data_IF_587299725855
#
_entry.id   IF_587299725855
#
_cell.length_a   1.000
_cell.length_b   1.000
_cell.length_c   1.000
_cell.angle_alpha   90.00
_cell.angle_beta   90.00
_cell.angle_gamma   90.00
#
_symmetry.space_group_name_H-M   'P 1'
#
loop_
_entity.id
_entity.type
_entity.pdbx_description
1 polymer ?
#
# COMPACT_ATOMS: atom_id res chain seq x y z
N UNK A 1 5.02 14.20 -19.80
CA UNK A 1 3.61 13.43 -19.05
C UNK A 1 4.00 12.28 -18.46
N UNK A 2 3.31 12.12 -17.21
CA UNK A 2 3.46 10.57 -16.60
C UNK A 2 2.16 10.21 -17.11
N UNK A 3 2.19 8.47 -17.65
CA UNK A 3 1.08 7.98 -17.66
C UNK A 3 0.65 6.83 -17.01
N UNK A 4 0.09 6.33 -15.86
CA UNK A 4 -0.25 5.14 -15.61
C UNK A 4 -1.92 4.76 -16.22
N UNK A 5 -1.97 3.42 -15.82
CA UNK A 5 -3.14 3.05 -16.70
C UNK A 5 -3.24 1.33 -15.28
N UNK A 6 -4.71 1.20 -15.07
CA UNK A 6 -5.24 0.44 -14.53
C UNK A 6 -5.82 -1.09 -14.99
N UNK A 7 -5.61 -1.84 -15.01
CA UNK A 7 -5.76 -3.29 -15.62
C UNK A 7 -5.98 -4.26 -14.54
N UNK A 8 -7.08 -4.67 -13.81
CA UNK A 8 -7.31 -5.55 -12.77
C UNK A 8 -7.32 -6.58 -13.30
N UNK A 9 -6.50 -7.46 -13.26
CA UNK A 9 -5.82 -8.43 -13.91
C UNK A 9 -4.50 -9.20 -12.95
N UNK A 10 -4.44 -10.60 -13.52
CA UNK A 10 -3.00 -11.22 -13.20
C UNK A 10 -1.63 -10.37 -13.76
N UNK A 11 -0.56 -10.37 -13.06
CA UNK A 11 0.81 -9.76 -13.04
C UNK A 11 1.31 -10.05 -14.48
N UNK A 12 0.97 -11.11 -14.97
CA UNK A 12 1.56 -11.58 -16.07
C UNK A 12 0.48 -11.06 -17.44
N UNK A 13 -0.36 -10.95 -17.01
CA UNK A 13 -1.23 -10.16 -18.11
C UNK A 13 -0.85 -8.67 -18.27
N UNK A 14 -1.08 -7.91 -17.06
CA UNK A 14 -1.34 -6.13 -16.82
C UNK A 14 0.66 -6.27 -17.02
N UNK A 15 1.30 -6.83 -16.82
CA UNK A 15 2.87 -6.33 -16.98
C UNK A 15 3.05 -6.03 -19.10
N UNK A 16 2.09 -6.83 -19.62
CA UNK A 16 2.37 -7.07 -21.13
C UNK A 16 2.30 -5.34 -21.62
N UNK A 17 1.44 -4.84 -21.09
CA UNK A 17 1.00 -3.82 -20.97
C UNK A 17 1.95 -2.34 -21.46
N UNK A 18 3.20 -2.86 -20.46
CA UNK A 18 4.13 -1.84 -20.64
C UNK A 18 5.00 -1.72 -22.36
N UNK A 19 4.63 -2.73 -23.11
CA UNK A 19 5.17 -3.01 -24.34
C UNK A 19 4.41 -1.45 -25.31
N UNK A 20 3.16 -0.99 -24.72
CA UNK A 20 2.56 0.12 -25.25
C UNK A 20 3.15 1.73 -25.13
N UNK A 21 4.27 1.53 -24.05
CA UNK A 21 4.59 2.35 -24.04
C UNK A 21 4.10 3.56 -22.47
N UNK A 22 3.12 3.14 -21.97
CA UNK A 22 2.69 3.76 -20.98
C UNK A 22 3.88 3.52 -19.54
N UNK A 23 3.83 4.51 -18.94
CA UNK A 23 4.73 4.94 -17.80
C UNK A 23 4.45 3.98 -17.14
N UNK A 24 3.45 3.73 -16.62
CA UNK A 24 3.08 2.75 -15.06
C UNK A 24 1.73 1.92 -15.23
N UNK A 25 1.83 0.74 -14.93
CA UNK A 25 0.82 -0.03 -14.73
C UNK A 25 0.34 0.14 -12.67
N UNK A 26 -0.61 -0.15 -12.66
CA UNK A 26 -0.95 -0.02 -10.53
C UNK A 26 -0.52 -1.67 -10.65
N UNK A 27 0.16 -2.02 -9.96
CA UNK A 27 0.56 -3.11 -9.35
C UNK A 27 -0.58 -4.15 -8.54
N UNK A 28 -1.47 -4.70 -9.06
CA UNK A 28 -3.01 -5.70 -8.29
C UNK A 28 -2.09 -6.73 -7.90
N UNK A 29 -0.77 -7.07 -7.91
CA UNK A 29 -0.01 -8.46 -7.31
C UNK A 29 0.03 -8.02 -5.93
N UNK A 30 0.25 -6.64 -5.59
CA UNK A 30 0.74 -6.95 -4.11
C UNK A 30 -0.91 -5.77 -3.17
N UNK A 31 -2.06 -5.78 -4.22
CA UNK A 31 -2.79 -4.94 -3.52
C UNK A 31 -4.23 -5.76 -3.37
N UNK A 32 -4.83 -5.48 -2.29
CA UNK A 32 -5.82 -5.90 -1.83
C UNK A 32 -5.93 -6.83 -0.49
N UNK A 33 -7.17 -7.49 -0.23
CA UNK A 33 -7.42 -8.61 0.86
C UNK A 33 -6.57 -9.84 0.80
N UNK A 34 -6.51 -10.16 -0.80
CA UNK A 34 -5.62 -10.97 -1.64
C UNK A 34 -4.43 -11.01 -1.86
N UNK A 35 -3.98 -9.65 -2.13
CA UNK A 35 -2.56 -9.39 -2.59
C UNK A 35 -2.12 -9.96 -1.44
N UNK A 36 -0.41 -9.91 -1.86
CA UNK A 36 0.68 -10.06 -0.85
C UNK A 36 1.01 -9.73 -0.22
N UNK A 37 0.71 -8.59 0.29
CA UNK A 37 1.07 -7.76 1.42
C UNK A 37 0.25 -8.65 2.33
N UNK A 38 -0.92 -8.24 1.71
CA UNK A 38 -1.87 -8.38 3.27
C UNK A 38 -1.95 -10.03 3.88
N UNK A 39 -1.62 -11.16 2.68
CA UNK A 39 -1.45 -12.75 3.00
C UNK A 39 -0.08 -12.50 3.75
N UNK A 40 0.62 -11.89 3.26
CA UNK A 40 2.23 -12.23 4.59
C UNK A 40 1.72 -11.76 6.12
N UNK A 41 0.98 -10.33 5.94
CA UNK A 41 0.45 -9.47 7.56
C UNK A 41 -0.32 -10.73 7.89
N UNK A 42 -1.36 -11.50 7.02
CA UNK A 42 -2.32 -12.14 7.79
C UNK A 42 -1.59 -13.76 8.26
N UNK A 43 -0.15 -14.16 7.63
CA UNK A 43 0.19 -15.27 7.88
C UNK A 43 0.06 -16.51 6.69
N UNK A 44 -0.59 -15.93 6.03
CA UNK A 44 -1.24 -16.66 4.84
C UNK A 44 0.09 -16.97 3.62
N UNK A 45 0.91 -16.67 3.90
CA UNK A 45 2.44 -16.43 2.90
C UNK A 45 3.89 -16.00 4.09
N UNK A 46 4.59 -16.49 3.47
CA UNK A 46 6.30 -16.33 4.11
C UNK A 46 6.35 -14.85 3.66
N UNK A 47 7.15 -14.02 4.96
CA UNK A 47 7.82 -13.09 4.72
C UNK A 47 8.46 -12.98 3.52
N UNK A 48 9.26 -13.80 3.16
CA UNK A 48 10.49 -13.91 1.79
C UNK A 48 9.48 -13.44 0.74
N UNK A 49 8.07 -14.17 0.94
CA UNK A 49 7.23 -14.06 -0.73
C UNK A 49 7.52 -12.79 -0.89
N UNK A 50 7.01 -11.52 -0.22
CA UNK A 50 7.09 -10.39 -0.59
C UNK A 50 8.57 -9.93 -1.24
N UNK A 51 9.62 -10.49 -0.29
CA UNK A 51 10.65 -10.00 -1.00
C UNK A 51 11.26 -10.57 -2.24
N UNK A 52 10.43 -11.68 -2.45
CA UNK A 52 11.10 -12.50 -3.70
C UNK A 52 10.03 -12.18 -5.01
N UNK A 53 9.10 -11.55 -4.70
CA UNK A 53 8.26 -10.85 -5.79
C UNK A 53 8.43 -9.86 -5.87
N UNK A 54 9.22 -9.00 -5.11
CA UNK A 54 9.68 -7.65 -5.94
C UNK A 54 10.87 -7.62 -6.47
N UNK A 55 11.68 -8.53 -6.47
CA UNK A 55 13.08 -8.59 -7.39
C UNK A 55 12.42 -9.89 -8.69
N UNK A 56 11.48 -10.40 -8.56
CA UNK A 56 10.91 -11.10 -9.70
C UNK A 56 10.20 -9.96 -10.35
N UNK A 57 9.38 -9.31 -10.15
CA UNK A 57 8.77 -8.50 -10.85
C UNK A 57 9.87 -7.45 -11.59
N UNK A 58 10.71 -6.81 -11.34
CA UNK A 58 11.80 -5.68 -11.86
C UNK A 58 11.99 -6.26 -13.30
N UNK A 59 12.25 -7.93 -13.33
CA UNK A 59 13.08 -8.40 -14.63
C UNK A 59 11.51 -8.92 -15.02
N UNK A 60 10.68 -9.09 -14.78
CA UNK A 60 9.02 -8.83 -15.41
C UNK A 60 8.92 -7.83 -16.29
N UNK A 61 9.05 -6.87 -15.48
CA UNK A 61 8.35 -5.27 -16.47
C UNK A 61 9.46 -5.10 -17.19
N UNK A 62 10.85 -5.03 -16.67
CA UNK A 62 11.80 -4.85 -17.81
C UNK A 62 11.60 -5.30 -18.73
N UNK A 63 11.08 -6.44 -19.05
CA UNK A 63 11.22 -7.43 -19.97
C UNK A 63 10.24 -6.70 -21.44
N UNK A 64 9.26 -6.03 -20.72
CA UNK A 64 8.71 -5.17 -21.76
C UNK A 64 8.53 -3.76 -21.64
N UNK A 65 9.01 -3.18 -20.88
CA UNK A 65 9.85 -1.74 -21.03
C UNK A 65 10.92 -1.80 -20.00
N UNK A 66 12.11 -1.72 -20.56
CA UNK A 66 13.05 -1.26 -19.76
C UNK A 66 13.18 0.40 -18.84
N UNK A 67 12.29 1.18 -19.82
CA UNK A 67 12.05 2.20 -18.63
C UNK A 67 10.81 2.56 -17.55
N UNK A 68 10.40 1.17 -17.44
CA UNK A 68 9.29 1.06 -16.81
C UNK A 68 9.51 2.15 -15.45
N UNK A 69 7.80 2.16 -14.77
CA UNK A 69 8.00 2.65 -13.50
C UNK A 69 6.87 2.14 -12.82
N UNK A 70 6.91 1.59 -11.87
CA UNK A 70 6.17 0.51 -11.15
C UNK A 70 5.20 1.42 -10.20
N UNK A 71 3.63 1.48 -10.20
CA UNK A 71 2.84 1.76 -9.51
C UNK A 71 2.49 0.97 -8.26
N UNK A 72 2.48 1.10 -7.23
CA UNK A 72 2.26 0.04 -6.35
C UNK A 72 1.15 0.71 -5.35
N UNK A 73 0.34 0.39 -5.13
CA UNK A 73 -0.82 0.86 -4.18
C UNK A 73 -1.46 -0.39 -3.12
N UNK A 74 -1.95 0.08 -2.34
CA UNK A 74 -2.20 -1.31 -1.48
C UNK A 74 -4.14 -1.34 -1.20
N UNK A 75 -4.44 -0.35 -1.37
CA UNK A 75 -5.87 -0.11 -1.72
C UNK A 75 -6.55 0.86 -2.74
N UNK A 76 -7.62 1.08 -2.92
CA UNK A 76 -8.59 1.98 -3.63
C UNK A 76 -9.91 2.34 -3.41
N UNK A 77 -10.34 2.79 -4.46
CA UNK A 77 -11.88 3.28 -3.94
C UNK A 77 -12.76 2.33 -4.46
N UNK A 78 -12.24 1.64 -5.25
CA UNK A 78 -13.23 -0.33 -5.49
C UNK A 78 -12.74 -1.17 -4.97
N UNK A 79 -11.43 -1.13 -3.59
CA UNK A 79 -11.14 -2.23 -2.61
C UNK A 79 -11.72 -2.02 -1.52
N UNK A 80 -11.92 -2.84 -0.26
CA UNK A 80 -12.06 -2.60 1.27
C UNK A 80 -10.79 -1.76 1.75
N UNK A 81 -10.99 -1.23 2.48
CA UNK A 81 -10.04 0.06 3.34
C UNK A 81 -8.91 -1.52 4.20
N UNK A 82 -7.63 -1.05 3.79
CA UNK A 82 -6.60 -1.93 4.60
C UNK A 82 -7.06 -2.76 6.21
N UNK A 83 -7.63 -1.59 6.88
CA UNK A 83 -7.49 -1.79 8.40
C UNK A 83 -8.69 -2.86 8.52
N UNK A 84 -9.58 -3.46 7.58
CA UNK A 84 -10.60 -4.31 7.19
C UNK A 84 -10.29 -5.77 7.21
N UNK A 85 -8.85 -5.81 6.80
CA UNK A 85 -7.85 -7.07 6.41
C UNK A 85 -7.42 -7.97 7.81
N UNK A 86 -7.55 -7.24 9.30
CA UNK A 86 -6.30 -7.56 10.12
C UNK A 86 -7.56 -7.33 11.41
N UNK A 87 -7.89 -8.75 12.37
CA UNK A 87 -8.90 -8.78 13.36
C UNK A 87 -7.44 -9.12 14.24
N UNK A 88 -8.21 -8.76 15.69
CA UNK A 88 -7.31 -8.68 17.23
C UNK A 88 -6.35 -8.13 17.41
N UNK A 89 -5.71 -8.36 18.51
CA UNK A 89 -5.17 -7.00 19.30
C UNK A 89 -4.22 -6.81 18.31
N UNK A 90 -3.40 -7.51 17.14
CA UNK A 90 -2.19 -6.89 16.39
C UNK A 90 -2.77 -6.30 15.28
N UNK A 91 -3.75 -6.18 14.71
CA UNK A 91 -4.47 -5.11 14.09
C UNK A 91 -3.84 -4.44 13.84
N UNK A 92 -3.10 -2.83 14.62
CA UNK A 92 -2.88 -1.47 14.30
C UNK A 92 -1.53 -2.17 13.91
N UNK A 93 -0.74 -2.69 14.45
CA UNK A 93 0.73 -3.70 13.99
C UNK A 93 0.71 -3.63 12.67
N UNK A 94 -0.33 -4.43 12.08
CA UNK A 94 -0.41 -5.48 10.53
C UNK A 94 -0.89 -3.81 9.64
N UNK A 95 -1.65 -3.22 10.50
CA UNK A 95 -1.99 -1.94 9.77
C UNK A 95 -0.68 -1.30 9.06
N UNK A 96 -0.38 -0.74 10.10
CA UNK A 96 1.03 0.03 9.88
C UNK A 96 1.98 -1.21 8.96
N UNK A 97 2.15 -1.94 9.54
CA UNK A 97 3.67 -2.32 8.60
C UNK A 97 2.83 -2.83 6.95
N UNK A 98 1.53 -3.44 6.99
CA UNK A 98 1.11 -3.39 5.47
C UNK A 98 1.22 -1.97 4.62
N UNK A 99 0.79 -0.71 5.49
CA UNK A 99 1.27 0.31 5.09
C UNK A 99 2.38 0.68 4.71
N UNK A 100 3.85 0.05 5.02
CA UNK A 100 5.25 0.55 5.64
C UNK A 100 5.47 -0.49 4.17
N UNK A 101 5.13 -1.53 4.23
CA UNK A 101 5.20 -2.42 2.84
C UNK A 101 4.90 -2.22 1.24
N UNK A 102 3.65 -1.47 1.59
CA UNK A 102 3.57 -0.85 0.26
C UNK A 102 4.37 0.32 0.19
N UNK A 103 4.22 1.16 0.80
CA UNK A 103 4.94 2.67 0.96
C UNK A 103 6.74 2.18 1.02
N UNK A 104 7.20 1.53 1.00
CA UNK A 104 8.96 1.22 0.73
C UNK A 104 9.13 0.09 -0.86
N UNK A 105 7.80 0.21 -1.27
CA UNK A 105 7.88 -0.53 -2.33
C UNK A 105 8.46 0.62 -3.74
N UNK A 106 9.64 0.25 -4.70
CA UNK A 106 9.78 0.58 -5.88
C UNK A 106 8.80 1.44 -6.90
N UNK A 107 9.16 2.34 -7.65
CA UNK A 107 8.26 3.06 -8.31
C UNK A 107 7.75 4.17 -7.68
N UNK A 108 6.59 4.81 -8.21
CA UNK A 108 5.64 5.81 -7.96
C UNK A 108 4.52 5.00 -7.10
N UNK A 109 4.61 5.45 -5.69
CA UNK A 109 3.76 4.97 -4.70
C UNK A 109 2.14 5.42 -4.65
N UNK A 110 1.19 4.88 -5.11
CA UNK A 110 0.07 5.52 -4.53
C UNK A 110 -0.77 5.25 -3.15
N UNK A 111 -1.25 6.12 -2.25
CA UNK A 111 -1.49 6.15 -1.03
C UNK A 111 -2.81 6.48 -1.01
N UNK A 112 -4.02 5.53 -0.66
CA UNK A 112 -5.08 5.84 -0.73
C UNK A 112 -5.66 6.63 0.66
N UNK A 113 -6.47 7.60 0.61
CA UNK A 113 -6.60 8.51 1.24
C UNK A 113 -7.06 7.88 2.79
N UNK A 114 -7.06 7.81 3.85
CA UNK A 114 -7.50 7.73 5.06
C UNK A 114 -6.64 6.25 5.78
N UNK A 115 -6.08 5.89 4.59
CA UNK A 115 -4.96 4.02 4.78
C UNK A 115 -3.91 5.00 5.97
N UNK A 116 -3.58 6.00 5.89
CA UNK A 116 -2.96 6.84 6.58
C UNK A 116 -2.94 7.16 8.21
N UNK A 117 -4.65 6.46 8.58
CA UNK A 117 -4.94 6.61 9.80
C UNK A 117 -5.64 5.08 10.13
N UNK A 118 -5.45 4.23 9.07
CA UNK A 118 -6.37 2.69 9.74
C UNK A 118 -7.84 3.25 9.54
N UNK A 119 -8.12 3.75 8.42
CA UNK A 119 -9.99 3.93 8.40
C UNK A 119 -10.45 2.92 7.77
N UNK A 120 -11.67 2.61 7.92
CA UNK A 120 -12.64 1.29 7.33
C UNK A 120 -13.27 1.44 6.37
N UNK A 121 -13.62 0.77 5.82
CA UNK A 121 -14.57 1.00 4.50
C UNK A 121 -15.21 -0.37 3.53
N UNK A 122 -15.71 -0.83 3.49
CA UNK A 122 -16.02 -1.80 2.63
C UNK A 122 -17.01 -2.76 2.49
N UNK A 123 -17.14 -3.22 1.50
CA UNK A 123 -18.91 -3.83 1.11
C UNK A 123 -19.57 -3.18 -0.36
N UNK A 124 -19.90 -2.09 0.08
CA UNK A 124 -20.39 -1.43 -0.70
C UNK A 124 -19.53 -0.39 -1.04
N UNK A 125 -19.50 0.31 -2.18
CA UNK A 125 -18.70 0.78 -2.90
C UNK A 125 -19.04 2.41 -2.24
N UNK A 126 -19.71 3.37 -1.44
CA UNK A 126 -19.99 4.19 -0.88
C UNK A 126 -18.94 3.82 0.53
N UNK A 127 -19.25 3.12 1.04
CA UNK A 127 -18.62 2.90 2.30
C UNK A 127 -16.82 3.39 1.81
N UNK A 128 -16.27 2.78 1.11
CA UNK A 128 -14.67 2.63 0.47
C UNK A 128 -14.30 4.06 0.37
N UNK A 129 -15.40 5.07 0.16
CA UNK A 129 -15.27 6.53 -0.34
C UNK A 129 -16.13 7.57 0.99
N UNK A 130 -16.11 6.69 2.28
CA UNK A 130 -16.58 7.56 3.44
C UNK A 130 -15.50 8.78 3.75
N UNK A 131 -15.94 10.35 4.04
CA UNK A 131 -15.16 11.10 4.32
C UNK A 131 -14.27 10.78 5.11
N UNK A 132 -12.36 11.63 5.04
CA UNK A 132 -11.92 11.35 6.01
C UNK A 132 -12.15 12.19 7.25
N UNK A 133 -11.93 10.74 8.51
CA UNK A 133 -11.90 11.27 9.62
C UNK A 133 -10.97 11.82 10.40
N UNK A 134 -11.41 13.62 10.33
CA UNK A 134 -10.50 14.30 10.51
C UNK A 134 -10.40 14.41 12.27
N UNK A 135 -11.78 13.79 12.61
CA UNK A 135 -12.03 14.01 14.18
C UNK A 135 -12.98 13.47 14.82
N UNK A 136 -13.04 13.31 15.78
CA UNK A 136 -13.92 11.94 16.85
C UNK A 136 -15.34 12.18 16.59
N UNK A 137 -15.69 13.49 16.18
CA UNK A 137 -17.31 13.89 16.47
C UNK A 137 -17.49 14.06 14.79
N UNK A 138 -16.89 13.44 14.17
CA UNK A 138 -17.33 13.79 12.93
C UNK A 138 -17.87 15.06 11.98
N UNK A 139 -17.28 15.83 12.71
CA UNK A 139 -17.81 17.33 12.46
C UNK A 139 -17.09 18.13 12.23
N UNK A 140 -15.88 18.28 12.18
CA UNK A 140 -14.84 19.09 11.61
C UNK A 140 -15.17 20.23 10.67
N UNK A 141 -14.59 21.37 10.42
CA UNK A 141 -14.79 22.48 9.96
C UNK A 141 -14.52 22.01 8.67
N UNK A 142 -15.36 22.17 7.27
CA UNK A 142 -15.12 22.21 6.02
C UNK A 142 -15.21 20.57 5.54
N UNK A 143 -15.27 19.34 6.68
CA UNK A 143 -15.74 18.14 6.38
C UNK A 143 -16.65 17.67 5.51
N UNK A 144 -16.50 17.26 3.93
CA UNK A 144 -17.66 16.61 3.62
C UNK A 144 -18.24 15.59 3.69
N UNK A 145 -19.95 15.54 3.37
CA UNK A 145 -20.68 14.70 4.12
C UNK A 145 -20.20 13.06 3.46
N UNK A 146 -20.91 12.12 3.79
CA UNK A 146 -20.51 10.87 2.80
C UNK A 146 -21.26 10.42 1.29
N UNK A 147 -21.23 9.64 0.71
CA UNK A 147 -22.02 9.07 -0.13
C UNK A 147 -23.29 8.70 0.41
N UNK A 148 -24.24 8.95 -0.09
CA UNK A 148 -26.18 8.92 0.80
C UNK A 148 -26.28 7.89 0.79
N UNK A 149 -25.51 6.40 0.20
CA UNK A 149 -26.10 5.05 0.48
C UNK A 149 -24.77 4.91 1.31
N UNK A 150 -23.81 5.20 2.05
CA UNK A 150 -23.14 4.78 2.48
C UNK A 150 -23.85 4.58 4.17
N UNK A 151 -23.26 3.66 4.80
CA UNK A 151 -23.44 2.42 6.00
C UNK A 151 -22.96 3.79 6.88
N UNK A 152 -24.29 3.62 8.14
CA UNK A 152 -23.16 3.60 9.52
C UNK A 152 -22.60 2.39 10.08
N UNK A 153 -21.22 2.91 9.93
CA UNK A 153 -19.81 2.22 10.92
C UNK A 153 -18.70 3.19 11.78
N UNK A 154 -18.64 1.78 12.68
CA UNK A 154 -17.76 2.96 13.32
C UNK A 154 -16.09 2.81 13.10
N UNK A 155 -15.48 3.62 12.75
CA UNK A 155 -13.64 3.72 12.23
C UNK A 155 -13.24 2.75 13.67
N UNK A 156 -12.25 1.99 13.62
CA UNK A 156 -11.48 0.85 14.28
C UNK A 156 -10.38 1.60 15.29
N UNK A 157 -9.63 2.58 14.65
CA UNK A 157 -9.02 3.79 15.00
C UNK A 157 -9.04 4.99 15.22
N UNK A 158 -8.44 5.85 15.96
CA UNK A 158 -8.43 7.50 16.17
C UNK A 158 -8.47 8.10 15.45
N UNK A 159 -9.46 9.32 15.57
CA UNK A 159 -9.12 10.15 14.45
C UNK A 159 -7.81 11.06 13.71
N UNK A 160 -7.38 11.73 13.08
CA UNK A 160 -7.08 11.83 12.83
C UNK A 160 -5.80 13.71 13.62
N UNK A 161 -7.07 13.96 14.46
CA UNK A 161 -6.80 14.94 15.72
C UNK A 161 -6.15 13.91 16.50
N UNK A 162 -6.97 13.36 16.75
CA UNK A 162 -6.39 12.13 18.02
C UNK A 162 -4.82 11.67 17.41
N UNK A 163 -4.74 10.97 16.24
CA UNK A 163 -3.75 10.38 16.39
C UNK A 163 -2.24 11.21 16.13
N UNK A 164 -3.01 12.56 15.64
CA UNK A 164 -1.47 13.74 15.89
C UNK A 164 -0.44 13.52 16.72
N UNK A 165 -1.26 13.51 18.09
CA UNK A 165 -0.90 13.65 19.25
C UNK A 165 0.12 12.41 19.99
N UNK A 166 -0.45 10.89 19.57
CA UNK A 166 -0.34 9.81 19.78
C UNK A 166 1.02 9.46 18.87
N UNK A 167 2.49 9.83 19.21
CA UNK A 167 3.41 9.13 18.68
C UNK A 167 3.79 8.13 17.80
N UNK A 168 3.08 6.87 18.58
CA UNK A 168 3.33 5.88 18.11
C UNK A 168 1.86 5.56 17.45
N UNK A 169 1.01 6.48 16.88
CA UNK A 169 -0.22 6.23 16.24
C UNK A 169 -0.05 5.77 14.67
N UNK A 170 -0.60 5.34 13.90
CA UNK A 170 -0.89 4.57 12.39
C UNK A 170 -0.06 5.92 11.54
N UNK A 171 -0.93 7.62 11.53
CA UNK A 171 -0.77 8.46 11.34
C UNK A 171 0.88 8.48 11.37
N UNK A 172 1.61 8.46 13.05
CA UNK A 172 2.55 9.17 12.90
C UNK A 172 3.80 8.48 12.41
N UNK A 173 3.05 6.92 12.45
CA UNK A 173 4.28 5.64 12.03
C UNK A 173 4.05 5.86 10.23
N UNK A 174 3.27 6.37 9.60
CA UNK A 174 2.75 6.31 7.97
C UNK A 174 3.73 7.12 8.00
N UNK A 175 3.75 8.56 8.45
CA UNK A 175 4.14 9.99 8.08
C UNK A 175 5.96 9.52 8.33
N UNK A 176 6.49 8.63 9.20
CA UNK A 176 7.75 7.88 9.46
C UNK A 176 7.85 7.71 8.17
N UNK A 177 7.56 6.53 7.64
CA UNK A 177 7.53 5.78 6.54
C UNK A 177 8.19 6.23 5.45
N UNK A 178 6.69 7.48 5.04
CA UNK A 178 6.97 8.49 3.53
C UNK A 178 8.26 9.43 3.73
N UNK A 179 9.26 10.06 5.30
CA UNK A 179 9.91 10.76 5.33
C UNK A 179 11.11 9.37 5.22
N UNK A 180 11.13 8.26 5.47
CA UNK A 180 12.69 7.19 5.25
C UNK A 180 12.71 7.33 3.42
N UNK A 181 11.17 7.43 3.01
CA UNK A 181 11.45 7.03 1.44
C UNK A 181 11.79 8.23 1.10
N UNK A 182 11.41 9.07 1.17
CA UNK A 182 11.83 10.64 0.42
C UNK A 182 13.25 10.84 1.15
N UNK A 183 14.12 10.78 2.08
CA UNK A 183 15.10 10.73 2.35
C UNK A 183 16.34 9.72 1.64
N UNK A 184 15.66 9.14 1.17
CA UNK A 184 16.46 7.67 0.33
C UNK A 184 15.83 7.26 -1.20
N UNK A 185 16.18 7.86 -2.00
CA UNK A 185 15.43 7.57 -3.16
C UNK A 185 15.87 6.65 -3.82
N UNK A 186 16.77 6.19 -3.40
CA UNK A 186 16.96 4.13 -3.92
C UNK A 186 15.96 3.47 -3.42
N UNK A 187 15.15 4.01 -2.73
CA UNK A 187 13.89 2.84 -2.44
C UNK A 187 12.73 3.11 -3.60
N UNK A 188 12.83 4.04 -4.18
CA UNK A 188 12.06 4.22 -5.46
C UNK A 188 12.23 4.01 -6.75
N UNK A 189 14.01 4.12 -6.99
CA UNK A 189 14.35 4.11 -8.48
C UNK A 189 15.37 3.06 -8.16
N UNK A 190 16.03 2.26 -6.97
CA UNK A 190 16.80 0.72 -7.48
C UNK A 190 16.47 -0.15 -7.47
N UNK A 191 17.01 -0.76 -7.83
CA UNK A 191 16.82 -1.89 -8.06
C UNK A 191 17.12 -2.75 -6.69
N UNK A 192 16.29 -4.09 -6.54
CA UNK A 192 15.87 -5.10 -5.54
C UNK A 192 16.45 -5.84 -5.85
N UNK A 193 17.14 -6.08 -4.69
CA UNK A 193 17.86 -8.06 -4.60
C UNK A 193 17.79 -8.36 -3.50
N UNK A 194 16.77 -9.70 -3.29
CA UNK A 194 16.03 -10.34 -2.25
C UNK A 194 17.63 -11.41 -1.55
N UNK A 195 17.84 -11.24 -0.52
CA UNK A 195 18.97 -11.65 0.26
C UNK A 195 18.32 -13.07 1.19
N UNK A 196 18.87 -14.27 0.22
CA UNK A 196 18.05 -14.68 0.93
C UNK A 196 18.89 -15.35 2.66
N UNK A 197 20.21 -15.35 2.70
CA UNK A 197 20.64 -15.49 4.00
C UNK A 197 20.27 -15.21 4.76
N UNK A 198 19.63 -14.08 5.03
CA UNK A 198 18.92 -13.33 5.54
C UNK A 198 17.80 -12.87 6.22
N UNK A 199 17.02 -14.23 5.52
CA UNK A 199 15.64 -14.09 5.21
C UNK A 199 15.10 -15.34 6.00
N UNK A 200 14.07 -15.57 6.24
CA UNK A 200 13.28 -16.66 6.89
C UNK A 200 11.96 -16.33 6.43
N UNK A 201 11.20 -17.69 7.47
CA UNK A 201 9.67 -17.26 7.60
C UNK A 201 8.95 -16.31 7.72
N UNK A 202 9.44 -15.74 8.73
CA UNK A 202 8.81 -14.11 9.67
C UNK A 202 9.36 -13.07 9.32
N UNK A 203 10.50 -13.22 8.36
CA UNK A 203 11.39 -12.00 8.06
C UNK A 203 11.84 -12.12 6.61
N UNK A 204 12.03 -10.62 6.46
CA UNK A 204 12.98 -11.14 5.12
C UNK A 204 13.98 -9.54 5.04
N UNK A 205 14.95 -10.00 4.47
CA UNK A 205 16.13 -8.99 3.68
C UNK A 205 16.39 -8.61 2.26
N UNK A 206 16.60 -7.52 2.15
CA UNK A 206 16.65 -7.12 1.02
C UNK A 206 17.30 -6.04 0.71
N UNK A 207 18.19 -5.51 -0.69
CA UNK A 207 19.00 -4.35 -0.82
C UNK A 207 18.34 -3.36 -1.75
N UNK A 208 18.15 -2.61 -2.04
CA UNK A 208 18.04 -1.40 -2.78
C UNK A 208 19.26 -0.31 -3.42
N UNK A 209 19.92 -1.10 -4.76
CA UNK A 209 20.89 -0.35 -5.15
C UNK A 209 20.70 0.90 -6.55
N UNK A 210 21.04 1.54 -6.26
CA UNK A 210 21.43 2.35 -8.07
C UNK A 210 22.65 1.97 -8.53
N UNK A 211 22.63 1.94 -9.86
CA UNK A 211 23.99 2.02 -10.21
C UNK A 211 25.20 3.31 -10.43
N UNK A 212 24.84 4.12 -9.18
CA UNK A 212 25.98 5.14 -9.19
C UNK A 212 27.26 5.11 -8.41
#
# INVERSE_FOLDING_TARGET
NYLVCECWTDQNTYAKYYESGVDSMFDFAFADKSGIIANVMNGKASATSYAKNLETEQGMYAQYNPDYINAPFYTNHDMGRSAGYYAGENSEAQTKMGNALNLLMNGNVFLYYGEELGMKGSGKDENKRAPMYWNKDGNAEGMCKGPADMDDFRMKFDSLEEQQEDPDSIYNYVKQVIRVRNQNPVIARGTTAYLEQYSGEQCFALTRSDEN
#
